data_IF_319014051594
#
_entry.id   IF_319014051594
#
_cell.length_a   1.000
_cell.length_b   1.000
_cell.length_c   1.000
_cell.angle_alpha   90.00
_cell.angle_beta   90.00
_cell.angle_gamma   90.00
#
_symmetry.space_group_name_H-M   'P 1'
#
loop_
_entity.id
_entity.type
_entity.pdbx_description
1 polymer ?
#
# COMPACT_ATOMS: atom_id res chain seq x y z
N UNK A 1 6.49 -29.79 53.85
CA UNK A 1 5.89 -29.29 52.81
C UNK A 1 5.57 -28.11 52.74
N UNK A 2 6.36 -27.49 52.13
CA UNK A 2 6.14 -26.23 51.82
C UNK A 2 6.05 -25.51 50.65
N UNK A 3 4.48 -25.22 50.61
CA UNK A 3 3.97 -24.79 48.86
C UNK A 3 4.42 -23.75 48.84
N UNK A 4 5.48 -23.60 47.29
CA UNK A 4 5.87 -22.41 46.59
C UNK A 4 4.89 -21.46 45.95
N UNK A 5 4.48 -19.83 46.36
CA UNK A 5 3.60 -19.34 45.80
C UNK A 5 3.28 -19.18 44.00
N UNK A 6 2.54 -19.16 43.84
CA UNK A 6 2.19 -19.26 42.22
C UNK A 6 3.26 -18.51 41.53
N UNK A 7 3.98 -18.78 40.19
CA UNK A 7 4.55 -17.93 39.34
C UNK A 7 4.34 -16.33 39.29
N UNK A 8 4.43 -15.83 39.59
CA UNK A 8 3.72 -14.38 38.95
C UNK A 8 3.41 -14.01 37.47
N UNK A 9 2.42 -13.60 36.96
CA UNK A 9 2.21 -13.26 35.50
C UNK A 9 3.35 -12.70 34.76
N UNK A 10 3.10 -12.94 33.68
CA UNK A 10 4.19 -12.07 32.52
C UNK A 10 3.80 -11.14 32.60
N UNK A 11 4.71 -9.93 33.12
CA UNK A 11 4.54 -8.84 32.69
C UNK A 11 4.55 -8.36 31.23
N UNK A 12 3.52 -8.38 30.68
CA UNK A 12 3.86 -7.82 29.25
C UNK A 12 4.51 -6.75 29.11
N UNK A 13 4.94 -6.71 28.23
CA UNK A 13 5.67 -6.16 27.35
C UNK A 13 5.56 -4.45 27.44
N UNK A 14 6.04 -3.43 27.44
CA UNK A 14 5.63 -2.00 26.95
C UNK A 14 5.14 -1.91 25.71
N UNK A 15 4.98 -2.73 24.92
CA UNK A 15 4.83 -3.09 23.49
C UNK A 15 3.63 -3.24 22.99
N UNK A 16 3.05 -4.20 24.49
CA UNK A 16 1.12 -4.45 24.08
C UNK A 16 0.68 -3.64 24.17
N UNK A 17 0.87 -2.54 25.24
CA UNK A 17 0.26 -1.40 25.95
C UNK A 17 -0.10 -0.47 24.66
N UNK A 18 0.56 -0.54 23.54
CA UNK A 18 0.73 0.38 22.59
C UNK A 18 -0.51 0.35 20.94
N UNK A 19 -1.14 -0.93 21.54
CA UNK A 19 -2.35 -1.66 20.26
C UNK A 19 -3.60 -0.95 20.99
N UNK A 20 -4.16 -0.73 20.59
CA UNK A 20 -5.64 -0.37 20.56
C UNK A 20 -6.51 -1.51 20.81
N UNK A 21 -7.24 -2.12 22.12
CA UNK A 21 -7.50 -3.29 22.62
C UNK A 21 -8.72 -4.38 20.66
N UNK A 22 -8.77 -3.17 20.15
CA UNK A 22 -9.46 -3.88 18.69
C UNK A 22 -8.85 -3.74 17.86
N UNK A 23 -7.64 -3.68 17.47
CA UNK A 23 -6.19 -3.79 16.38
C UNK A 23 -6.07 -5.33 16.07
N UNK A 24 -7.04 -5.54 14.75
CA UNK A 24 -6.18 -7.24 14.71
C UNK A 24 -5.34 -7.04 13.32
N UNK A 25 -5.08 -6.30 12.97
CA UNK A 25 -3.98 -6.14 12.26
C UNK A 25 -2.59 -5.97 12.78
N UNK A 26 -2.48 -4.70 13.43
CA UNK A 26 -1.52 -4.27 14.00
C UNK A 26 -0.37 -3.17 12.82
N UNK A 27 0.32 -2.48 13.75
CA UNK A 27 0.63 -1.39 12.47
C UNK A 27 1.81 -2.05 11.47
N UNK A 28 2.61 -2.76 11.97
CA UNK A 28 3.52 -3.56 10.79
C UNK A 28 2.67 -4.30 9.81
N UNK A 29 1.89 -4.51 9.83
CA UNK A 29 1.20 -5.09 8.52
C UNK A 29 0.67 -3.92 7.52
N UNK A 30 0.40 -3.03 8.52
CA UNK A 30 -0.54 -1.79 7.54
C UNK A 30 1.38 -0.94 6.95
N UNK A 31 2.39 -0.97 7.64
CA UNK A 31 3.53 -1.02 7.29
C UNK A 31 3.90 -0.99 5.62
N UNK A 32 4.08 -2.54 5.86
CA UNK A 32 4.29 -3.70 5.05
C UNK A 32 3.39 -3.43 3.52
N UNK A 33 2.17 -3.22 3.85
CA UNK A 33 0.86 -2.70 2.63
C UNK A 33 1.52 -1.15 2.08
N UNK A 34 1.61 -0.40 3.04
CA UNK A 34 2.15 1.02 2.34
C UNK A 34 3.39 1.09 1.35
N UNK A 35 4.19 0.12 1.99
CA UNK A 35 5.69 0.45 1.64
C UNK A 35 5.92 -0.68 0.43
N UNK A 36 4.95 -1.68 0.08
CA UNK A 36 4.81 -2.30 -1.21
C UNK A 36 4.57 -1.04 -2.21
N UNK A 37 3.12 -0.25 -1.73
CA UNK A 37 2.75 0.37 -2.41
C UNK A 37 3.87 1.80 -2.99
N UNK A 38 4.65 2.38 -2.30
CA UNK A 38 5.65 3.69 -2.55
C UNK A 38 6.66 2.79 -3.04
N UNK A 39 6.93 1.19 -3.20
CA UNK A 39 8.25 1.26 -3.64
C UNK A 39 7.74 0.38 -5.24
N UNK A 40 7.04 -0.11 -5.55
CA UNK A 40 6.16 0.00 -6.82
C UNK A 40 6.45 0.58 -8.12
N UNK A 41 6.49 2.30 -8.18
CA UNK A 41 6.76 2.78 -9.07
C UNK A 41 8.35 2.96 -9.15
N UNK A 42 9.15 3.15 -8.01
CA UNK A 42 10.20 3.41 -7.77
C UNK A 42 11.25 2.65 -8.63
N UNK A 43 11.00 1.32 -7.60
CA UNK A 43 11.43 -0.35 -8.41
C UNK A 43 11.49 -0.87 -9.61
N UNK A 44 10.20 -0.89 -10.49
CA UNK A 44 9.96 -0.84 -11.50
C UNK A 44 10.85 0.09 -12.46
N UNK A 45 11.02 1.80 -12.36
CA UNK A 45 11.90 2.05 -12.53
C UNK A 45 13.21 1.77 -13.13
N UNK A 46 13.99 1.50 -11.89
CA UNK A 46 15.21 0.63 -11.56
C UNK A 46 15.71 -0.66 -12.04
N UNK A 47 14.83 -1.31 -12.39
CA UNK A 47 14.60 -2.60 -12.49
C UNK A 47 14.88 -2.63 -14.35
N UNK A 48 13.87 -1.63 -15.14
CA UNK A 48 14.00 -1.54 -16.59
C UNK A 48 15.26 -1.26 -16.89
N UNK A 49 15.60 -0.52 -15.94
CA UNK A 49 17.23 0.68 -16.22
C UNK A 49 17.95 -0.85 -16.54
N UNK A 50 17.54 -1.63 -15.38
CA UNK A 50 18.84 -2.70 -15.45
C UNK A 50 18.38 -3.96 -16.54
N UNK A 51 17.60 -4.00 -17.02
CA UNK A 51 17.30 -5.01 -17.88
C UNK A 51 16.18 -4.39 -18.74
N UNK A 52 16.70 -3.67 -19.85
CA UNK A 52 15.96 -3.33 -21.09
C UNK A 52 15.57 -3.54 -21.88
N UNK A 53 14.62 -3.96 -22.58
CA UNK A 53 13.80 -5.14 -23.13
C UNK A 53 14.52 -5.07 -25.32
N UNK A 54 14.40 -3.14 -25.18
CA UNK A 54 14.52 -3.49 -27.12
C UNK A 54 15.75 -2.16 -26.87
N UNK A 55 16.33 -2.04 -27.82
CA UNK A 55 17.28 -1.03 -28.73
C UNK A 55 17.20 0.04 -28.57
N UNK A 56 16.00 1.24 -28.45
CA UNK A 56 15.61 2.04 -28.18
C UNK A 56 15.11 3.17 -27.09
N UNK A 57 16.10 3.98 -26.66
CA UNK A 57 16.15 5.21 -26.44
C UNK A 57 14.38 5.52 -26.04
N UNK A 58 13.68 5.24 -25.99
CA UNK A 58 12.21 5.42 -25.72
C UNK A 58 11.32 4.66 -24.41
N UNK A 59 11.69 5.38 -23.68
CA UNK A 59 10.78 4.62 -22.09
C UNK A 59 9.36 4.40 -22.47
N UNK A 60 9.46 3.08 -22.33
CA UNK A 60 8.31 2.62 -22.94
C UNK A 60 6.69 2.04 -21.48
N UNK A 61 7.47 2.98 -20.49
CA UNK A 61 6.32 3.07 -19.47
C UNK A 61 5.14 3.96 -19.58
N UNK A 62 4.61 3.76 -20.30
CA UNK A 62 3.11 4.66 -21.02
C UNK A 62 2.14 4.62 -19.32
N UNK A 63 2.27 3.61 -18.76
CA UNK A 63 1.83 3.50 -17.32
C UNK A 63 2.10 2.85 -16.66
N UNK A 64 2.25 2.43 -15.29
CA UNK A 64 2.61 1.58 -14.48
C UNK A 64 2.62 -0.06 -14.71
N UNK A 65 1.26 -0.22 -15.21
CA UNK A 65 0.88 -1.51 -15.82
C UNK A 65 1.85 -1.48 -17.24
N UNK A 66 2.19 -0.97 -17.49
CA UNK A 66 3.01 -1.21 -19.07
C UNK A 66 4.41 -1.85 -18.50
N UNK A 67 4.94 -2.27 -17.62
CA UNK A 67 5.60 -2.78 -17.17
C UNK A 67 5.59 -4.71 -16.90
N UNK A 68 4.38 -4.66 -17.44
CA UNK A 68 4.28 -6.25 -17.83
C UNK A 68 5.14 -6.15 -18.91
N UNK A 69 5.40 -5.61 -19.90
CA UNK A 69 5.77 -5.90 -21.13
C UNK A 69 7.22 -5.69 -21.38
N UNK A 70 7.93 -5.01 -20.28
CA UNK A 70 9.41 -4.81 -19.70
C UNK A 70 10.41 -5.90 -18.90
N UNK A 71 11.43 -5.97 -18.80
CA UNK A 71 12.43 -6.53 -18.09
C UNK A 71 12.18 -6.45 -16.63
N UNK A 72 11.19 -5.42 -16.21
CA UNK A 72 10.81 -5.12 -14.99
C UNK A 72 9.25 -6.03 -14.52
N UNK A 73 8.95 -6.67 -15.56
CA UNK A 73 7.22 -7.89 -15.44
C UNK A 73 7.56 -8.55 -14.20
N UNK A 74 8.62 -8.95 -13.86
CA UNK A 74 8.59 -10.66 -12.48
C UNK A 74 8.97 -9.71 -11.39
N UNK A 75 9.57 -8.41 -11.20
CA UNK A 75 8.96 -7.63 -10.07
C UNK A 75 7.89 -6.65 -10.06
N UNK A 76 6.61 -6.58 -11.16
CA UNK A 76 5.37 -5.47 -11.34
C UNK A 76 4.70 -7.08 -10.15
N UNK A 77 4.91 -8.14 -11.27
CA UNK A 77 3.76 -9.26 -10.69
C UNK A 77 4.18 -9.60 -9.29
N UNK A 78 5.28 -9.58 -8.81
CA UNK A 78 5.68 -10.01 -7.44
C UNK A 78 5.19 -9.07 -6.42
N UNK A 79 5.28 -7.72 -6.87
CA UNK A 79 5.09 -7.21 -5.83
C UNK A 79 3.50 -6.89 -5.77
N UNK A 80 2.63 -7.02 -6.86
CA UNK A 80 1.51 -6.72 -6.76
C UNK A 80 0.68 -8.13 -6.05
N UNK A 81 1.46 -9.35 -6.32
CA UNK A 81 1.19 -10.67 -5.60
C UNK A 81 1.16 -10.53 -4.11
N UNK A 82 2.18 -9.89 -3.37
CA UNK A 82 2.29 -9.59 -2.23
C UNK A 82 1.42 -8.60 -1.58
N UNK A 83 1.31 -7.65 -2.62
CA UNK A 83 -0.15 -6.63 -2.29
C UNK A 83 -1.28 -7.10 -1.48
N UNK A 84 -1.69 -8.11 -3.09
CA UNK A 84 -2.54 -8.97 -2.89
C UNK A 84 -2.78 -9.93 -1.47
N UNK A 85 -1.92 -10.79 -1.60
CA UNK A 85 -1.81 -11.21 0.12
C UNK A 85 -1.89 -10.53 0.95
N UNK A 86 -1.29 -9.27 1.49
CA UNK A 86 -1.40 -8.35 2.55
C UNK A 86 -2.65 -8.01 2.47
N UNK A 87 -3.79 -7.63 1.43
CA UNK A 87 -4.77 -7.14 1.54
C UNK A 87 -5.68 -7.89 2.15
N UNK A 88 -5.57 -9.17 1.71
CA UNK A 88 -6.80 -10.47 1.55
C UNK A 88 -6.22 -11.03 3.21
N UNK A 89 -5.17 -10.68 3.76
CA UNK A 89 -4.64 -10.77 5.06
C UNK A 89 -4.86 -10.02 6.64
N UNK A 90 -5.36 -8.64 5.80
CA UNK A 90 -5.83 -7.38 6.54
C UNK A 90 -6.94 -7.46 7.17
N UNK A 91 -7.27 -7.35 8.73
CA UNK A 91 -8.46 -7.77 9.15
C UNK A 91 -8.96 -6.37 9.47
N UNK A 92 -8.41 -5.23 9.53
CA UNK A 92 -8.78 -3.91 10.38
C UNK A 92 -9.07 -3.76 11.19
N UNK A 93 -10.44 -3.26 11.91
CA UNK A 93 -10.42 -3.03 13.55
C UNK A 93 -11.74 -3.78 13.93
N UNK A 94 -11.56 -4.59 15.40
CA UNK A 94 -13.08 -4.84 15.71
C UNK A 94 -13.89 -4.15 16.23
N UNK A 95 -14.49 -3.42 15.73
CA UNK A 95 -15.46 -2.30 15.62
C UNK A 95 -16.47 -1.97 14.80
N UNK A 96 -17.44 -1.35 14.89
CA UNK A 96 -18.73 -1.40 14.18
C UNK A 96 -18.34 -1.13 13.02
N UNK A 97 -17.05 -0.73 12.12
CA UNK A 97 -16.78 -0.72 10.47
C UNK A 97 -16.39 -1.68 10.22
N UNK A 98 -15.74 -2.85 10.62
CA UNK A 98 -15.28 -4.23 11.17
C UNK A 98 -15.62 -4.81 9.21
N UNK A 99 -16.52 -4.92 9.08
CA UNK A 99 -17.28 -5.03 7.80
C UNK A 99 -16.91 -4.61 6.86
N UNK A 100 -16.93 -3.33 7.14
CA UNK A 100 -16.59 -2.55 5.69
C UNK A 100 -15.08 -2.30 5.83
N UNK A 101 -14.07 -2.31 6.70
CA UNK A 101 -12.71 -2.45 6.47
C UNK A 101 -12.32 -4.10 5.84
N UNK A 102 -13.39 -4.83 5.98
CA UNK A 102 -12.55 -6.70 5.83
C UNK A 102 -12.85 -6.85 3.98
N UNK A 103 -14.50 -5.94 3.86
CA UNK A 103 -14.87 -5.98 2.94
C UNK A 103 -14.17 -5.29 1.84
N UNK A 104 -13.51 -4.30 2.22
CA UNK A 104 -13.09 -3.25 1.50
C UNK A 104 -11.21 -3.68 1.13
N UNK A 105 -10.90 -4.30 2.08
CA UNK A 105 -9.37 -5.40 2.13
C UNK A 105 -9.58 -6.34 1.20
N UNK A 106 -10.73 -7.19 1.23
CA UNK A 106 -11.09 -8.14 -0.01
C UNK A 106 -11.42 -7.74 -0.97
N UNK A 107 -11.91 -7.10 -1.55
CA UNK A 107 -11.64 -6.66 -2.73
C UNK A 107 -10.83 -6.11 -3.89
N UNK A 108 -9.84 -5.19 -2.84
CA UNK A 108 -8.48 -4.71 -3.52
C UNK A 108 -7.54 -5.69 -3.19
N UNK A 109 -7.70 -6.48 -2.43
CA UNK A 109 -6.95 -7.69 -2.16
C UNK A 109 -7.18 -8.44 -3.98
N UNK A 110 -8.06 -8.97 -3.70
CA UNK A 110 -8.30 -9.57 -5.31
C UNK A 110 -8.13 -8.73 -6.81
N UNK A 111 -8.83 -7.71 -6.19
CA UNK A 111 -8.41 -6.88 -7.34
C UNK A 111 -6.78 -6.64 -7.65
N UNK A 112 -5.76 -6.23 -7.18
CA UNK A 112 -4.83 -6.71 -6.92
C UNK A 112 -4.07 -7.92 -7.77
N UNK A 113 -4.60 -8.83 -7.36
CA UNK A 113 -4.57 -10.53 -7.58
C UNK A 113 -4.64 -10.07 -9.10
N UNK A 114 -5.72 -10.00 -9.57
CA UNK A 114 -6.70 -10.00 -10.82
C UNK A 114 -5.19 -9.28 -11.92
N UNK A 115 -4.79 -7.81 -11.54
CA UNK A 115 -4.12 -6.87 -12.07
C UNK A 115 -2.52 -7.44 -12.30
N UNK A 116 -2.45 -8.35 -11.30
CA UNK A 116 -1.23 -9.17 -11.40
C UNK A 116 -1.33 -9.98 -12.45
N UNK A 117 -2.30 -11.19 -12.63
CA UNK A 117 -2.01 -12.14 -12.96
C UNK A 117 -2.71 -11.90 -15.01
N UNK A 118 -3.39 -11.00 -15.01
CA UNK A 118 -4.27 -10.57 -16.46
C UNK A 118 -2.88 -9.16 -16.93
N UNK A 119 -2.90 -9.59 -17.78
CA UNK A 119 -1.74 -8.51 -18.23
C UNK A 119 -2.17 -7.52 -19.25
N UNK A 120 -1.75 -6.20 -18.54
CA UNK A 120 -2.33 -5.05 -20.10
C UNK A 120 -2.30 -5.00 -21.37
N UNK A 121 -2.56 -4.36 -21.59
CA UNK A 121 -2.65 -4.00 -23.23
C UNK A 121 -0.85 -3.96 -23.89
N UNK A 122 -0.48 -4.45 -24.87
CA UNK A 122 1.09 -4.53 -25.47
C UNK A 122 1.17 -3.23 -25.63
N UNK A 123 2.23 -2.30 -25.36
CA UNK A 123 2.93 -0.76 -26.14
C UNK A 123 2.49 -1.15 -27.75
N UNK A 124 2.43 -0.10 -28.00
CA UNK A 124 2.87 -0.37 -29.85
C UNK A 124 4.20 -1.18 -30.14
N UNK A 125 4.07 -1.56 -30.87
CA UNK A 125 5.70 -1.97 -31.50
C UNK A 125 5.47 -3.58 -30.60
N UNK A 126 4.88 -3.99 -29.78
CA UNK A 126 5.49 -5.04 -29.21
C UNK A 126 3.95 -6.22 -29.45
N UNK A 127 4.67 -7.51 -30.16
CA UNK A 127 3.38 -8.41 -30.31
C UNK A 127 3.16 -9.42 -28.68
N UNK A 128 1.85 -9.40 -28.85
CA UNK A 128 1.23 -9.89 -28.31
C UNK A 128 1.81 -11.04 -27.68
N UNK A 129 1.05 -11.88 -26.59
CA UNK A 129 1.32 -13.44 -26.87
C UNK A 129 0.46 -14.45 -26.92
N UNK A 130 0.91 -15.29 -27.22
CA UNK A 130 0.11 -16.27 -28.03
C UNK A 130 -1.58 -16.44 -27.70
N UNK A 131 -1.46 -16.26 -26.11
CA UNK A 131 -3.04 -16.49 -25.55
C UNK A 131 -3.50 -15.30 -24.74
N UNK A 132 -3.06 -14.31 -25.36
CA UNK A 132 -3.26 -12.68 -25.11
C UNK A 132 -4.81 -12.87 -25.73
N UNK A 133 -5.64 -12.21 -25.62
CA UNK A 133 -6.98 -11.97 -26.34
C UNK A 133 -7.32 -10.32 -25.31
N UNK A 134 -8.43 -10.08 -26.34
CA UNK A 134 -8.79 -8.47 -25.94
C UNK A 134 -9.68 -8.13 -24.13
N UNK A 135 -10.04 -9.46 -24.05
CA UNK A 135 -10.73 -9.70 -22.47
C UNK A 135 -9.93 -9.68 -21.96
N UNK A 136 -8.70 -9.72 -21.75
CA UNK A 136 -7.96 -10.01 -20.68
C UNK A 136 -7.20 -8.64 -20.19
N UNK A 137 -7.06 -7.39 -21.33
CA UNK A 137 -6.62 -6.42 -21.28
C UNK A 137 -8.15 -5.41 -20.46
N UNK A 138 -9.01 -5.90 -20.75
CA UNK A 138 -10.47 -5.24 -20.00
C UNK A 138 -10.34 -5.85 -18.95
N UNK A 139 -10.52 -6.75 -18.53
CA UNK A 139 -10.38 -7.54 -17.15
C UNK A 139 -9.13 -6.75 -16.25
N UNK A 140 -7.83 -6.60 -17.29
CA UNK A 140 -6.84 -6.13 -16.02
C UNK A 140 -7.29 -4.40 -15.81
N UNK A 141 -7.97 -3.58 -16.57
CA UNK A 141 -8.04 -2.06 -16.46
C UNK A 141 -9.66 -2.32 -15.58
N UNK A 142 -10.37 -3.31 -15.40
CA UNK A 142 -11.47 -3.46 -14.58
C UNK A 142 -11.02 -3.19 -13.15
N UNK A 143 -9.88 -4.30 -12.96
CA UNK A 143 -9.65 -4.65 -11.72
C UNK A 143 -8.55 -3.40 -11.56
N UNK A 144 -7.39 -2.47 -11.98
CA UNK A 144 -6.75 -1.90 -12.00
C UNK A 144 -8.28 0.10 -10.91
N UNK A 145 -8.91 -0.38 -11.94
CA UNK A 145 -10.45 0.64 -11.42
C UNK A 145 -10.73 0.39 -10.15
N UNK A 146 -11.32 -0.79 -10.00
CA UNK A 146 -11.70 -1.14 -8.85
C UNK A 146 -10.64 -1.03 -7.69
N UNK A 147 -9.23 -1.41 -7.82
CA UNK A 147 -8.01 -1.11 -7.03
C UNK A 147 -8.36 -0.02 -6.29
N UNK A 148 -7.56 1.09 -7.43
CA UNK A 148 -7.22 2.57 -6.97
C UNK A 148 -8.88 3.08 -6.51
N UNK A 149 -9.92 3.00 -6.96
CA UNK A 149 -11.24 3.34 -6.07
C UNK A 149 -11.27 2.72 -4.69
N UNK A 150 -10.89 1.48 -4.15
CA UNK A 150 -10.77 1.07 -3.17
C UNK A 150 -9.53 1.52 -2.26
N UNK A 151 -8.85 1.95 -2.51
CA UNK A 151 -7.68 2.82 -2.04
C UNK A 151 -8.15 4.01 -1.52
N UNK A 152 -8.83 4.78 -2.98
CA UNK A 152 -9.54 6.04 -2.25
C UNK A 152 -10.70 5.89 -0.99
N UNK A 153 -11.58 4.64 -1.38
CA UNK A 153 -12.38 4.46 -0.14
C UNK A 153 -11.61 4.42 1.15
N UNK A 154 -10.43 3.44 1.29
CA UNK A 154 -9.50 3.44 2.52
C UNK A 154 -9.35 4.81 3.08
N UNK A 155 -8.90 5.75 1.92
CA UNK A 155 -8.40 6.87 2.58
C UNK A 155 -9.44 8.21 3.02
N UNK A 156 -10.25 8.14 2.05
CA UNK A 156 -11.42 9.10 2.37
C UNK A 156 -12.20 9.14 3.61
N UNK A 157 -12.44 7.32 3.97
CA UNK A 157 -13.70 7.34 4.60
C UNK A 157 -13.21 6.29 5.93
N UNK A 158 -12.60 5.26 5.68
CA UNK A 158 -12.61 3.98 6.12
C UNK A 158 -11.37 4.42 7.59
N UNK A 159 -10.36 4.95 6.76
CA UNK A 159 -9.04 5.58 8.04
C UNK A 159 -9.38 6.53 8.99
N UNK A 160 -10.29 7.39 8.06
CA UNK A 160 -10.66 8.91 8.79
C UNK A 160 -11.94 8.33 9.93
N UNK A 161 -12.74 7.55 10.19
CA UNK A 161 -13.40 6.48 11.35
C UNK A 161 -12.54 6.97 12.52
N UNK A 162 -13.56 7.28 13.72
CA UNK A 162 -12.92 7.43 15.12
C UNK A 162 -14.35 6.67 15.73
N UNK A 163 -14.15 6.21 17.21
CA UNK A 163 -15.30 5.94 18.13
C UNK A 163 -16.22 7.50 18.63
N UNK A 164 -17.64 6.61 18.80
CA UNK A 164 -18.39 7.92 18.76
C UNK A 164 -17.94 8.51 19.84
N UNK A 165 -17.14 8.50 20.90
CA UNK A 165 -17.87 9.18 22.70
C UNK A 165 -16.26 9.34 22.89
N UNK A 166 -15.03 9.71 22.34
CA UNK A 166 -13.85 10.37 22.36
C UNK A 166 -13.55 11.70 21.91
N UNK A 167 -13.23 12.95 22.01
CA UNK A 167 -13.02 13.84 21.47
C UNK A 167 -11.76 13.58 21.21
N UNK A 168 -11.45 14.21 19.83
CA UNK A 168 -10.46 13.87 18.75
C UNK A 168 -9.30 14.46 19.27
N UNK A 169 -8.04 13.45 19.67
CA UNK A 169 -6.77 14.11 19.77
C UNK A 169 -6.48 15.29 18.34
N UNK A 170 -5.04 16.03 19.10
CA UNK A 170 -5.06 16.67 18.06
C UNK A 170 -3.66 15.81 16.99
N UNK A 171 -3.21 14.70 17.35
CA UNK A 171 -2.47 13.64 16.61
C UNK A 171 -3.55 13.26 15.67
N UNK A 172 -4.85 12.61 16.10
CA UNK A 172 -5.79 11.60 15.08
C UNK A 172 -6.43 12.98 14.48
N UNK A 173 -6.23 14.62 14.28
CA UNK A 173 -7.07 15.05 13.46
C UNK A 173 -5.85 15.44 12.18
N UNK A 174 -4.33 15.32 12.97
CA UNK A 174 -3.81 15.75 11.67
C UNK A 174 -3.86 14.74 11.06
N UNK A 175 -3.81 13.55 11.21
CA UNK A 175 -3.73 12.13 10.47
C UNK A 175 -5.07 12.29 9.46
N UNK A 176 -6.15 12.44 9.96
CA UNK A 176 -7.28 12.44 9.86
C UNK A 176 -7.18 13.68 7.96
N UNK A 177 -6.52 14.55 8.32
CA UNK A 177 -6.31 15.38 7.30
C UNK A 177 -5.17 15.03 6.15
N UNK A 178 -4.33 13.92 6.76
CA UNK A 178 -3.35 13.23 5.55
C UNK A 178 -3.86 12.13 4.87
N UNK A 179 -4.67 11.38 5.42
CA UNK A 179 -6.11 10.61 5.13
C UNK A 179 -6.73 11.01 3.95
N UNK A 180 -7.80 12.49 4.46
CA UNK A 180 -8.51 13.50 3.57
C UNK A 180 -7.48 13.39 2.21
N UNK A 181 -6.39 14.22 2.36
CA UNK A 181 -5.28 14.69 1.14
C UNK A 181 -5.01 13.56 0.22
N UNK A 182 -4.44 12.54 0.94
CA UNK A 182 -4.14 11.09 0.51
C UNK A 182 -5.22 10.65 -0.64
N UNK A 183 -6.76 10.78 0.58
CA UNK A 183 -7.84 10.79 -1.13
C UNK A 183 -7.82 11.34 -1.74
N UNK A 184 -8.29 12.48 -1.42
CA UNK A 184 -8.65 13.33 -2.76
C UNK A 184 -7.24 13.37 -3.96
N UNK A 185 -5.86 13.35 -3.70
CA UNK A 185 -4.94 13.26 -4.25
C UNK A 185 -5.03 11.69 -5.19
N UNK A 186 -5.29 10.38 -4.84
CA UNK A 186 -6.01 9.21 -5.54
C UNK A 186 -7.08 9.46 -6.59
N UNK A 187 -8.24 10.49 -5.66
CA UNK A 187 -9.26 10.85 -7.02
C UNK A 187 -9.10 11.54 -8.11
N UNK A 188 -8.26 12.77 -7.72
CA UNK A 188 -7.91 13.39 -8.56
C UNK A 188 -6.53 12.58 -9.43
N UNK A 189 -5.81 11.91 -9.28
CA UNK A 189 -4.76 10.98 -10.12
C UNK A 189 -5.59 10.50 -11.29
N UNK A 190 -7.08 9.83 -10.79
CA UNK A 190 -7.79 8.94 -11.42
C UNK A 190 -8.65 9.70 -12.42
N UNK A 191 -9.21 10.51 -12.61
CA UNK A 191 -9.45 11.62 -13.41
C UNK A 191 -8.31 12.02 -14.36
N UNK A 192 -7.30 12.35 -13.87
CA UNK A 192 -6.04 12.81 -14.90
C UNK A 192 -5.37 11.66 -15.42
N UNK A 193 -5.33 10.31 -15.06
CA UNK A 193 -5.36 9.07 -15.72
C UNK A 193 -6.66 9.15 -17.12
N UNK A 194 -7.63 9.19 -16.59
CA UNK A 194 -8.89 9.19 -17.75
C UNK A 194 -8.59 10.21 -18.76
N UNK A 195 -8.72 11.87 -18.33
CA UNK A 195 -8.26 12.44 -19.16
C UNK A 195 -7.16 12.12 -20.20
N UNK A 196 -5.86 12.19 -19.74
CA UNK A 196 -4.88 11.40 -20.04
C UNK A 196 -4.69 10.31 -21.05
N UNK A 197 -5.63 9.55 -20.56
CA UNK A 197 -5.68 8.29 -21.33
C UNK A 197 -6.95 8.24 -22.66
N UNK A 198 -7.90 9.83 -22.51
CA UNK A 198 -8.52 9.75 -23.94
C UNK A 198 -7.70 10.55 -24.77
N UNK A 199 -6.60 10.70 -24.02
CA UNK A 199 -5.88 11.86 -25.25
C UNK A 199 -4.83 10.99 -26.08
N UNK A 200 -4.50 10.04 -25.58
CA UNK A 200 -3.47 8.93 -26.25
C UNK A 200 -2.35 9.17 -25.09
N UNK A 201 -2.25 10.33 -24.33
CA UNK A 201 -1.23 10.25 -23.87
C UNK A 201 -0.64 9.09 -22.18
N UNK A 202 0.45 9.34 -21.66
CA UNK A 202 1.02 8.48 -21.03
C UNK A 202 0.19 8.71 -19.43
N UNK A 203 -0.24 7.67 -18.83
CA UNK A 203 -1.07 7.70 -17.51
C UNK A 203 0.11 7.49 -16.48
N UNK A 204 1.45 7.19 -16.65
CA UNK A 204 2.53 6.39 -15.69
C UNK A 204 2.50 7.65 -14.64
N UNK A 205 2.50 9.13 -14.82
CA UNK A 205 2.27 9.65 -13.87
C UNK A 205 1.41 9.81 -12.44
N UNK A 206 0.33 9.68 -13.36
CA UNK A 206 -1.08 10.06 -12.52
C UNK A 206 -1.20 8.52 -11.73
N UNK A 207 -0.84 7.33 -12.39
CA UNK A 207 -0.97 5.85 -11.48
C UNK A 207 0.21 6.23 -10.41
N UNK A 208 0.88 6.64 -10.47
CA UNK A 208 2.31 6.88 -9.82
C UNK A 208 2.08 7.51 -8.86
N UNK A 209 1.26 8.85 -8.98
CA UNK A 209 1.18 9.73 -7.39
C UNK A 209 -0.34 9.12 -7.08
N UNK A 210 -0.99 8.51 -7.54
CA UNK A 210 -2.17 7.49 -7.05
C UNK A 210 -1.48 6.65 -5.97
N UNK A 211 -0.37 5.58 -6.82
CA UNK A 211 0.27 4.54 -5.49
C UNK A 211 0.79 5.81 -4.31
N UNK A 212 1.74 6.68 -4.99
CA UNK A 212 1.96 7.14 -3.66
C UNK A 212 1.27 7.74 -2.55
N UNK A 213 0.03 8.39 -2.88
CA UNK A 213 -0.88 8.77 -1.83
C UNK A 213 -1.54 7.44 -1.12
N UNK A 214 -1.38 6.18 -1.69
CA UNK A 214 -2.05 5.30 -1.07
C UNK A 214 -0.71 4.75 0.18
N UNK A 215 0.05 4.72 -0.65
CA UNK A 215 1.28 4.33 0.28
C UNK A 215 0.95 4.79 1.51
N UNK A 216 1.54 6.62 1.26
CA UNK A 216 1.34 7.30 2.63
C UNK A 216 0.31 7.20 3.60
N UNK A 217 -1.09 7.07 2.86
CA UNK A 217 -2.33 7.11 3.85
C UNK A 217 -1.74 5.39 4.71
N UNK A 218 -1.32 4.38 4.25
CA UNK A 218 -1.13 3.36 4.54
C UNK A 218 -0.03 3.21 5.94
N UNK A 219 1.11 3.65 5.57
CA UNK A 219 2.05 4.48 6.22
C UNK A 219 1.74 5.03 7.37
N UNK A 220 1.16 6.00 7.13
CA UNK A 220 0.37 7.04 8.21
C UNK A 220 -0.24 6.45 9.32
N UNK A 221 -1.63 4.91 8.60
CA UNK A 221 -2.30 4.78 9.26
C UNK A 221 -1.75 3.40 10.03
N UNK A 222 -0.55 2.85 9.79
CA UNK A 222 0.34 2.38 10.47
C UNK A 222 1.03 2.49 11.53
N UNK A 223 1.01 4.37 11.64
CA UNK A 223 2.18 4.78 12.83
C UNK A 223 3.48 5.20 12.16
N UNK A 224 4.03 4.99 10.84
CA UNK A 224 5.29 4.37 10.61
C UNK A 224 6.23 5.71 10.92
N UNK A 225 6.03 6.90 11.20
CA UNK A 225 6.58 7.74 11.26
C UNK A 225 7.21 8.19 13.17
N UNK A 226 6.01 7.48 14.04
CA UNK A 226 6.45 7.08 15.40
C UNK A 226 7.52 5.91 15.17
N UNK A 227 7.34 4.94 14.67
CA UNK A 227 8.02 3.94 14.78
C UNK A 227 9.73 4.45 14.25
N UNK A 228 9.67 4.98 13.21
CA UNK A 228 10.93 5.37 12.57
C UNK A 228 11.58 6.30 14.20
N UNK A 229 10.89 7.66 14.45
CA UNK A 229 11.23 8.23 15.78
C UNK A 229 11.68 7.63 16.45
N UNK A 230 10.97 6.42 17.00
CA UNK A 230 11.09 5.77 18.30
C UNK A 230 12.56 5.15 18.01
N UNK A 231 13.02 4.32 16.74
CA UNK A 231 14.09 3.86 16.83
C UNK A 231 15.29 4.67 16.57
N UNK A 232 14.83 6.40 16.14
CA UNK A 232 16.12 6.70 15.84
C UNK A 232 16.12 7.09 17.13
N UNK A 233 15.33 7.77 18.05
CA UNK A 233 15.74 7.76 19.59
C UNK A 233 16.69 6.93 20.30
N UNK A 234 16.22 5.49 20.39
CA UNK A 234 16.76 3.90 20.98
C UNK A 234 18.50 4.75 20.57
N UNK A 235 18.30 4.25 19.03
CA UNK A 235 19.66 4.94 18.66
C UNK A 235 20.60 5.84 18.94
N UNK A 236 19.99 6.66 19.25
CA UNK A 236 21.15 7.90 20.10
C UNK A 236 21.11 7.81 21.36
N UNK A 237 19.90 7.07 22.00
CA UNK A 237 20.72 7.16 23.59
C UNK A 237 21.27 5.81 23.71
N UNK A 238 21.42 4.57 23.18
CA UNK A 238 22.34 3.68 23.02
C UNK A 238 23.70 4.00 22.27
N UNK A 239 24.00 4.94 21.85
CA UNK A 239 25.36 5.80 21.72
C UNK A 239 25.61 6.80 22.59
N UNK A 240 25.28 7.14 23.59
CA UNK A 240 25.45 8.06 24.63
C UNK A 240 25.91 7.49 26.18
N UNK A 241 25.91 5.88 26.07
CA UNK A 241 25.97 5.85 27.19
C UNK A 241 28.25 5.45 27.68
N UNK A 242 28.25 6.50 28.14
CA UNK A 242 29.51 6.29 28.46
C UNK A 242 30.48 4.91 28.65
N UNK A 243 31.35 3.91 28.49
CA UNK A 243 31.71 3.15 28.79
C UNK A 243 32.11 3.19 30.37
N UNK A 244 32.31 1.94 31.18
CA UNK A 244 32.69 2.00 32.56
C UNK A 244 34.11 2.29 32.46
N UNK A 245 34.72 3.15 33.33
CA UNK A 245 35.89 3.32 33.55
C UNK A 245 36.71 1.98 34.71
#
# INVERSE_FOLDING_TARGET
MLTQPPPASPTSSPDDARTSPDDLSGHRHRQVIGYLGLALPILLVQLERLRPNAPSDRWQGTSISAYYWTGAVSLFVGLLAALSLFLLTYRGYANKWYRYDRTAAIVAGVAAAVVALFPTTPPEGLAPLPWFHAWISVTHAVAAIVLFSTFAVFSLWLFRKTEPDGEKTADKKQRDTIHLVCGIGIVVSMLWAFVAGRAGASIFWPESFALIFFAWSWLVKGRALHSVKATLRAATTAGAKPCPR
#
